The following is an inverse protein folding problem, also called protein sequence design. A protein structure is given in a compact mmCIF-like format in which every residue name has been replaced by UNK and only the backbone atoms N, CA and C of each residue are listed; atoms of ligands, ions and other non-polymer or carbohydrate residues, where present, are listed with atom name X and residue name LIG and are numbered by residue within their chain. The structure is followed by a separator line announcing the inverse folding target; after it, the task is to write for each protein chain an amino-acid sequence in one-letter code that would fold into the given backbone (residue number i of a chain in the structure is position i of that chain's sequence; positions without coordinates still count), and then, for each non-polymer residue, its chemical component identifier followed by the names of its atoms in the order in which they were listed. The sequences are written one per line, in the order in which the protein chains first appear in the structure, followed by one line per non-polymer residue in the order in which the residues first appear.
data_IF_113791260331
#
_entry.id   IF_113791260331
#
_cell.length_a   1.000
_cell.length_b   1.000
_cell.length_c   1.000
_cell.angle_alpha   90.00
_cell.angle_beta   90.00
_cell.angle_gamma   90.00
#
_symmetry.space_group_name_H-M   'P 1'
#
loop_
_entity.id
_entity.type
_entity.pdbx_description
1 polymer ?
#
# COMPACT_ATOMS: atom_id res chain seq x y z
N UNK A 1 -7.36 -1.06 -14.20
CA UNK A 1 -6.35 -1.38 -12.61
C UNK A 1 -5.29 -1.05 -13.10
N UNK A 2 -4.83 -0.35 -12.12
CA UNK A 2 -2.95 0.40 -12.07
C UNK A 2 -2.11 -0.62 -12.19
N UNK A 3 -1.91 -1.92 -11.70
CA UNK A 3 -0.70 -2.79 -12.22
C UNK A 3 -0.70 -3.74 -12.95
N UNK A 4 -1.60 -3.13 -14.00
CA UNK A 4 -2.38 -4.48 -15.23
C UNK A 4 -2.41 -5.91 -15.18
N UNK A 5 -2.92 -6.23 -13.79
CA UNK A 5 -2.57 -8.16 -13.79
C UNK A 5 -1.34 -8.44 -13.09
N UNK A 6 -0.09 -7.68 -12.97
CA UNK A 6 0.90 -7.98 -12.67
C UNK A 6 1.58 -7.17 -11.65
N UNK A 7 0.73 -7.54 -10.80
CA UNK A 7 1.29 -6.77 -9.26
C UNK A 7 0.34 -7.00 -8.19
N UNK A 8 0.48 -6.36 -7.02
CA UNK A 8 -0.05 -7.19 -5.89
C UNK A 8 -0.72 -6.21 -4.84
N UNK A 9 -1.31 -5.90 -4.38
CA UNK A 9 -1.22 -5.15 -3.06
C UNK A 9 -1.72 -5.97 -2.10
N UNK A 10 -1.71 -5.81 -0.79
CA UNK A 10 -1.44 -6.99 0.59
C UNK A 10 -1.38 -5.15 1.82
N UNK A 11 -2.63 -5.34 2.35
CA UNK A 11 -2.48 -4.73 3.28
C UNK A 11 -3.29 -5.44 4.77
N UNK A 12 -2.56 -5.09 5.93
CA UNK A 12 -2.97 -5.84 6.85
C UNK A 12 -2.93 -4.90 7.86
N UNK A 13 -3.80 -4.57 8.73
CA UNK A 13 -3.28 -3.89 10.22
C UNK A 13 -2.57 -4.72 11.27
N UNK A 14 -1.81 -4.17 12.34
CA UNK A 14 -1.50 -5.56 13.17
C UNK A 14 -2.45 -5.59 14.08
N UNK A 15 -2.09 -6.48 14.82
CA UNK A 15 -3.06 -7.00 16.18
C UNK A 15 -2.09 -6.71 17.36
N UNK A 16 -0.99 -6.15 17.34
CA UNK A 16 -0.27 -5.85 18.65
C UNK A 16 0.60 -4.78 18.67
N UNK A 17 0.26 -3.89 17.56
CA UNK A 17 0.62 -2.80 17.15
C UNK A 17 -0.02 -2.00 16.63
N UNK A 18 -0.02 -0.33 17.34
CA UNK A 18 -1.00 0.57 16.23
C UNK A 18 -0.50 1.04 14.77
N UNK A 19 0.03 -0.22 14.09
CA UNK A 19 0.46 0.07 12.89
C UNK A 19 -0.36 -0.46 11.67
N UNK A 20 -0.87 0.11 10.77
CA UNK A 20 -1.41 -0.61 9.31
C UNK A 20 0.21 -1.05 8.21
N UNK A 21 0.45 -2.37 8.17
CA UNK A 21 1.06 -2.73 6.76
C UNK A 21 0.68 -2.64 5.30
N UNK A 22 1.02 -1.91 4.32
CA UNK A 22 1.01 -1.91 3.29
C UNK A 22 2.23 -2.56 2.46
N UNK A 23 1.88 -3.62 1.81
CA UNK A 23 2.96 -4.01 0.50
C UNK A 23 2.37 -4.16 -0.93
N UNK A 24 3.06 -3.74 -2.00
CA UNK A 24 2.75 -3.67 -3.17
C UNK A 24 3.84 -4.69 -3.70
N UNK A 25 3.43 -5.39 -4.62
CA UNK A 25 4.64 -5.87 -5.90
C UNK A 25 4.23 -5.15 -7.11
N UNK A 26 5.22 -4.87 -7.88
CA UNK A 26 5.09 -4.59 -9.40
C UNK A 26 6.23 -4.33 -9.95
N UNK A 27 6.27 -4.43 -11.10
CA UNK A 27 7.21 -4.83 -11.97
C UNK A 27 7.73 -2.99 -12.45
N UNK A 28 6.92 -2.42 -12.44
CA UNK A 28 7.71 -0.60 -12.68
C UNK A 28 8.36 -0.44 -10.77
N UNK A 29 9.37 -0.07 -10.45
CA UNK A 29 9.52 0.71 -8.85
C UNK A 29 8.84 1.81 -8.70
N UNK A 30 9.22 2.91 -10.01
CA UNK A 30 8.29 4.10 -9.58
C UNK A 30 6.80 4.37 -9.13
N UNK A 31 6.34 3.41 -10.18
CA UNK A 31 4.92 3.31 -10.10
C UNK A 31 4.19 2.43 -8.50
N UNK A 32 5.45 1.11 -8.06
CA UNK A 32 5.30 0.74 -6.93
C UNK A 32 5.32 2.29 -5.51
N UNK A 33 6.53 2.38 -6.01
CA UNK A 33 6.66 3.50 -4.76
C UNK A 33 5.88 4.58 -4.37
N UNK A 34 5.48 5.42 -5.71
CA UNK A 34 4.23 6.13 -5.58
C UNK A 34 2.83 5.57 -5.13
N UNK A 35 2.08 4.33 -5.57
CA UNK A 35 1.26 4.11 -5.27
C UNK A 35 1.10 3.52 -3.37
N UNK A 36 2.32 2.69 -3.45
CA UNK A 36 2.64 2.78 -1.98
C UNK A 36 2.36 3.98 -0.65
N UNK A 37 2.93 5.22 -1.49
CA UNK A 37 2.75 6.68 -1.06
C UNK A 37 1.14 7.02 -1.05
N UNK A 38 0.46 6.71 -1.87
CA UNK A 38 -0.71 7.37 -2.09
C UNK A 38 -1.79 6.22 -0.93
N UNK A 39 -1.91 5.50 -1.25
CA UNK A 39 -2.41 4.57 -0.06
C UNK A 39 -1.79 4.48 1.28
N UNK A 40 -0.84 4.69 1.46
CA UNK A 40 -0.29 5.69 3.19
C UNK A 40 -1.11 6.61 3.48
N UNK A 41 -0.79 7.41 3.04
CA UNK A 41 -1.80 8.86 2.77
C UNK A 41 -3.18 8.75 3.16
N UNK A 42 -3.69 7.76 2.68
CA UNK A 42 -5.62 7.38 2.49
C UNK A 42 -5.31 7.19 3.90
N UNK A 43 -4.99 6.55 4.24
CA UNK A 43 -4.82 5.35 5.67
C UNK A 43 -4.33 6.24 6.66
N UNK A 44 -3.54 7.68 6.55
CA UNK A 44 -3.37 8.24 7.87
C UNK A 44 -4.22 9.06 7.95
N UNK A 45 -5.36 9.37 6.37
CA UNK A 45 -5.88 10.81 6.59
C UNK A 45 -7.41 9.88 7.41
N UNK A 46 -7.74 8.87 7.18
CA UNK A 46 -8.96 8.26 7.65
C UNK A 46 -8.56 7.68 9.17
N UNK A 47 -7.27 7.11 9.63
CA UNK A 47 -7.68 6.82 10.66
C UNK A 47 -5.83 7.47 11.77
N UNK A 48 -5.61 8.67 11.16
CA UNK A 48 -4.91 9.52 12.54
C UNK A 48 -5.64 10.28 12.96
#
# INVERSE_FOLDING_TARGET
ASLGGKGRVLVRVSGTEPVVRVMIEGEEPAKVERLARDIALVIEKELG
#
